data_IF_914235428016
#
_entry.id   IF_914235428016
#
_cell.length_a   1.000
_cell.length_b   1.000
_cell.length_c   1.000
_cell.angle_alpha   90.00
_cell.angle_beta   90.00
_cell.angle_gamma   90.00
#
_symmetry.space_group_name_H-M   'P 1'
#
loop_
_entity.id
_entity.type
_entity.pdbx_description
1 polymer ?
#
# COMPACT_ATOMS: atom_id res chain seq x y z
N UNK A 1 5.53 -25.86 2.76
CA UNK A 1 4.39 -25.02 4.29
C UNK A 1 5.28 -23.25 3.31
N UNK A 2 4.96 -23.00 2.61
CA UNK A 2 5.67 -21.76 2.90
C UNK A 2 4.83 -21.02 3.09
N UNK A 3 4.40 -20.06 4.34
CA UNK A 3 3.82 -18.94 4.51
C UNK A 3 4.36 -17.91 4.72
N UNK A 4 5.05 -17.00 4.17
CA UNK A 4 5.27 -15.06 4.54
C UNK A 4 4.36 -14.68 5.20
N UNK A 5 4.67 -14.93 6.60
CA UNK A 5 3.39 -14.27 7.73
C UNK A 5 3.25 -12.74 7.64
N UNK A 6 2.13 -12.46 6.67
CA UNK A 6 1.93 -11.25 6.83
C UNK A 6 1.52 -10.86 8.34
N UNK A 7 2.44 -11.26 9.58
CA UNK A 7 1.84 -11.07 11.02
C UNK A 7 2.07 -9.60 11.14
N UNK A 8 2.90 -8.90 10.55
CA UNK A 8 3.06 -7.30 10.71
C UNK A 8 2.32 -7.02 10.53
N UNK A 9 0.99 -7.18 9.37
CA UNK A 9 -0.07 -6.18 9.53
C UNK A 9 -1.00 -7.17 10.66
N UNK A 10 -1.14 -8.18 10.75
CA UNK A 10 -2.19 -9.34 11.88
C UNK A 10 -1.93 -8.53 13.07
N UNK A 11 -0.77 -8.67 13.60
CA UNK A 11 -0.76 -8.21 14.91
C UNK A 11 -0.27 -6.77 15.35
N UNK A 12 -0.52 -5.70 14.50
CA UNK A 12 0.78 -4.14 13.89
C UNK A 12 -0.44 -3.84 15.00
N UNK A 13 0.21 -2.99 15.98
CA UNK A 13 -0.66 -2.20 16.90
C UNK A 13 -1.39 -0.26 16.44
N UNK A 14 -2.12 0.08 16.65
CA UNK A 14 -1.55 1.08 16.64
C UNK A 14 -0.59 2.10 17.18
N UNK A 15 -0.44 3.20 16.41
CA UNK A 15 0.49 3.91 16.74
C UNK A 15 0.02 5.04 17.72
N UNK A 16 0.74 5.60 18.78
CA UNK A 16 0.24 6.49 19.84
C UNK A 16 0.97 7.60 19.11
N UNK A 17 2.39 8.05 18.58
CA UNK A 17 2.57 9.04 17.45
C UNK A 17 1.68 9.18 16.43
N UNK A 18 1.06 9.65 16.51
CA UNK A 18 0.01 10.61 15.43
C UNK A 18 0.05 11.72 15.29
N UNK A 19 -0.18 12.07 14.19
CA UNK A 19 -0.73 14.05 13.69
C UNK A 19 -1.89 14.35 14.00
N UNK A 20 -2.86 13.25 13.84
CA UNK A 20 -4.17 13.65 13.51
C UNK A 20 -4.86 11.78 13.89
N UNK A 21 -6.19 12.55 14.66
CA UNK A 21 -6.70 11.20 15.06
C UNK A 21 -7.80 11.15 13.77
N UNK A 22 -7.59 9.62 12.94
CA UNK A 22 -8.13 9.26 12.09
C UNK A 22 -9.64 8.67 12.11
N UNK A 23 -10.54 8.88 11.07
CA UNK A 23 -11.70 8.46 11.20
C UNK A 23 -11.92 7.45 10.68
N UNK A 24 -12.52 6.50 11.50
CA UNK A 24 -12.51 4.75 11.37
C UNK A 24 -14.25 4.59 10.30
N UNK A 25 -14.01 3.74 9.47
CA UNK A 25 -15.28 3.27 8.44
C UNK A 25 -15.29 2.10 8.22
N UNK A 26 -16.09 1.57 7.47
CA UNK A 26 -16.53 0.07 6.20
C UNK A 26 -16.62 0.83 5.21
N UNK A 27 -15.83 0.06 3.92
CA UNK A 27 -16.11 -0.19 2.53
C UNK A 27 -16.95 -0.96 2.39
N UNK A 28 -17.19 -2.03 2.98
CA UNK A 28 -18.21 -2.91 2.99
C UNK A 28 -18.67 -3.59 4.27
N UNK A 29 -19.51 -4.83 3.84
CA UNK A 29 -19.60 -5.47 5.56
C UNK A 29 -18.19 -6.19 6.48
N UNK A 30 -17.18 -6.24 5.80
CA UNK A 30 -16.33 -7.23 5.70
C UNK A 30 -15.12 -6.01 5.68
N UNK A 31 -14.75 -5.38 4.99
CA UNK A 31 -13.86 -4.75 4.98
C UNK A 31 -13.44 -2.96 5.51
N UNK A 32 -12.42 -2.98 6.68
CA UNK A 32 -12.27 -1.89 7.51
C UNK A 32 -11.11 -1.01 6.76
N UNK A 33 -11.54 0.00 7.12
CA UNK A 33 -10.30 1.15 7.09
C UNK A 33 -10.46 2.51 8.19
N UNK A 34 -9.62 3.21 7.30
CA UNK A 34 -9.27 4.69 8.05
C UNK A 34 -9.17 5.71 7.12
N UNK A 35 -9.59 6.73 7.83
CA UNK A 35 -9.56 8.33 6.57
C UNK A 35 -9.46 9.55 7.07
N UNK A 36 -9.05 10.62 6.97
CA UNK A 36 -9.43 11.89 7.26
C UNK A 36 -9.13 12.81 6.09
N UNK A 37 -10.13 14.30 6.38
CA UNK A 37 -10.85 15.00 5.34
C UNK A 37 -11.85 14.57 4.44
N UNK A 38 -12.26 13.23 4.63
CA UNK A 38 -13.79 12.53 4.07
C UNK A 38 -14.68 13.44 4.16
N UNK A 39 -15.46 14.54 4.70
CA UNK A 39 -16.18 15.61 4.97
C UNK A 39 -15.70 16.40 3.07
N UNK A 40 -15.22 16.08 2.50
CA UNK A 40 -14.55 17.33 1.34
C UNK A 40 -15.00 16.91 0.34
N UNK A 41 -16.49 16.51 0.35
CA UNK A 41 -16.97 15.90 -1.00
C UNK A 41 -17.15 16.33 -2.30
N UNK A 42 -16.44 17.46 -2.40
CA UNK A 42 -16.30 18.51 -3.40
C UNK A 42 -14.77 18.89 -3.45
N UNK A 43 -14.17 17.60 -3.11
CA UNK A 43 -12.21 17.62 -3.30
C UNK A 43 -12.58 17.17 -4.80
N UNK A 44 -11.40 18.10 -5.39
CA UNK A 44 -10.78 17.76 -6.19
C UNK A 44 -10.07 16.22 -6.81
N UNK A 45 -9.05 16.11 -5.91
CA UNK A 45 -8.52 14.83 -5.36
C UNK A 45 -8.94 14.25 -4.74
N UNK A 46 -8.73 12.65 -4.47
CA UNK A 46 -8.58 11.97 -3.45
C UNK A 46 -7.57 10.87 -3.48
N UNK A 47 -6.65 10.42 -1.98
CA UNK A 47 -5.71 9.51 -2.38
C UNK A 47 -6.07 8.26 -1.33
N UNK A 48 -5.56 7.28 -2.38
CA UNK A 48 -5.41 5.82 -1.81
C UNK A 48 -4.39 5.69 -1.01
N UNK A 49 -4.03 5.45 0.15
CA UNK A 49 -2.54 5.05 0.82
C UNK A 49 -2.32 3.90 1.45
N UNK A 50 -1.48 3.25 0.53
CA UNK A 50 -0.95 1.67 0.90
C UNK A 50 0.58 1.95 1.89
N UNK A 51 0.08 1.41 2.88
CA UNK A 51 1.05 1.80 3.60
C UNK A 51 2.18 0.51 3.86
N UNK A 52 3.29 0.65 4.83
CA UNK A 52 4.44 -1.10 4.63
C UNK A 52 4.05 -1.72 6.03
N UNK A 53 5.15 -2.93 6.38
CA UNK A 53 5.24 -3.34 7.39
C UNK A 53 4.51 -3.19 8.43
N UNK A 54 3.59 -2.73 9.77
CA UNK A 54 2.80 -1.96 10.86
C UNK A 54 2.36 -0.92 10.64
N UNK A 55 1.94 -0.45 8.76
CA UNK A 55 1.54 0.49 8.72
C UNK A 55 0.11 0.13 8.43
N UNK A 56 -0.76 -0.51 9.24
CA UNK A 56 -2.28 -0.51 9.07
C UNK A 56 -2.92 0.59 9.24
N UNK A 57 -4.71 0.84 8.91
CA UNK A 57 -4.55 2.13 7.70
C UNK A 57 -4.62 3.06 8.73
N UNK A 58 -4.80 3.11 10.23
CA UNK A 58 -5.28 4.09 11.31
C UNK A 58 -3.83 4.46 11.48
N UNK A 59 -2.48 3.56 11.51
CA UNK A 59 -1.20 4.05 11.77
C UNK A 59 -0.88 5.28 10.00
N UNK A 60 -1.47 4.59 9.28
CA UNK A 60 -0.96 5.66 8.16
C UNK A 60 -1.64 6.29 7.59
N UNK A 61 -3.17 6.60 7.96
CA UNK A 61 -3.76 7.95 8.08
C UNK A 61 -3.43 9.07 9.36
N UNK A 62 -3.37 8.53 10.22
CA UNK A 62 -3.03 9.42 11.95
C UNK A 62 -1.38 9.61 11.29
N UNK A 63 -0.26 9.37 10.53
CA UNK A 63 0.98 9.68 10.78
C UNK A 63 0.64 10.56 8.94
N UNK A 64 0.57 10.36 7.84
CA UNK A 64 0.74 11.18 7.04
C UNK A 64 -0.36 11.83 6.17
N UNK A 65 -1.74 11.65 6.93
CA UNK A 65 -2.72 12.38 6.04
C UNK A 65 -2.85 13.96 6.73
N UNK A 66 -2.44 14.64 7.27
CA UNK A 66 -2.35 15.79 8.13
C UNK A 66 -1.01 16.56 6.57
N UNK A 67 -0.52 16.24 6.20
CA UNK A 67 0.63 16.56 4.94
C UNK A 67 -0.47 17.04 3.62
N UNK A 68 -2.04 16.56 3.90
CA UNK A 68 -2.72 16.89 2.37
C UNK A 68 -4.15 17.36 2.70
N UNK A 69 -4.23 18.07 1.93
CA UNK A 69 -6.16 18.63 2.19
C UNK A 69 -6.99 18.02 1.61
N UNK A 70 -6.58 17.15 0.90
CA UNK A 70 -7.79 15.79 0.03
C UNK A 70 -8.14 14.83 1.40
N UNK A 71 -9.35 14.58 0.87
CA UNK A 71 -9.20 12.93 1.15
C UNK A 71 -8.48 12.12 1.27
N UNK A 72 -8.24 11.72 2.05
CA UNK A 72 -6.74 10.97 2.46
C UNK A 72 -7.31 9.29 3.28
N UNK A 73 -7.14 8.30 2.72
CA UNK A 73 -7.57 6.98 2.85
C UNK A 73 -6.92 6.05 2.69
N UNK A 74 -7.07 4.90 3.91
CA UNK A 74 -6.31 3.92 3.75
C UNK A 74 -6.51 2.26 4.33
N UNK A 75 -6.48 1.35 3.84
CA UNK A 75 -7.80 0.18 4.09
C UNK A 75 -7.08 -0.87 5.04
N UNK A 76 -7.21 -1.23 5.79
CA UNK A 76 -7.31 -2.97 6.77
C UNK A 76 -7.25 -3.54 5.68
N UNK A 77 -6.01 -4.20 5.36
CA UNK A 77 -5.98 -5.49 4.55
C UNK A 77 -7.25 -6.72 5.14
N UNK A 78 -7.94 -7.37 4.47
CA UNK A 78 -8.45 -8.48 4.51
C UNK A 78 -7.54 -9.40 5.22
N UNK A 79 -7.67 -10.01 6.39
CA UNK A 79 -7.37 -10.61 7.45
C UNK A 79 -6.61 -10.45 8.52
N UNK A 80 -6.96 -8.51 8.77
CA UNK A 80 -6.04 -7.98 9.08
C UNK A 80 -7.13 -6.98 10.05
N UNK A 81 -7.02 -6.56 11.46
CA UNK A 81 -7.60 -5.43 11.97
C UNK A 81 -9.15 -5.93 12.01
N UNK A 82 -10.37 -5.55 12.28
CA UNK A 82 -11.48 -5.75 12.13
C UNK A 82 -11.81 -5.84 11.00
N UNK A 83 -11.03 -6.50 9.83
CA UNK A 83 -11.20 -6.71 8.17
C UNK A 83 -11.29 -8.51 8.75
N UNK A 84 -12.78 -9.28 7.84
CA UNK A 84 -12.79 -9.93 7.56
C UNK A 84 -11.59 -11.07 6.71
N UNK A 85 -12.11 -12.46 6.38
CA UNK A 85 -11.45 -13.42 5.53
C UNK A 85 -10.21 -13.40 5.88
N UNK A 86 -8.98 -14.18 4.82
CA UNK A 86 -8.10 -14.64 5.24
C UNK A 86 -7.19 -13.97 4.07
N UNK A 87 -6.16 -13.11 5.12
CA UNK A 87 -4.67 -12.70 4.58
C UNK A 87 -3.99 -13.27 3.73
N UNK A 88 -4.13 -12.85 2.53
CA UNK A 88 -3.26 -13.91 1.28
C UNK A 88 -3.33 -12.60 0.14
N UNK A 89 -2.10 -13.01 -0.83
CA UNK A 89 -1.73 -11.97 -1.99
C UNK A 89 -3.26 -11.07 -2.71
N UNK A 90 -4.30 -12.56 -2.84
CA UNK A 90 -5.42 -12.58 -3.41
C UNK A 90 -5.94 -11.15 -3.13
N UNK A 91 -6.86 -11.46 -1.45
CA UNK A 91 -7.73 -11.03 -0.39
C UNK A 91 -6.59 -9.26 -0.53
N UNK A 92 -5.37 -9.31 -0.32
CA UNK A 92 -4.76 -8.06 -0.15
C UNK A 92 -4.95 -7.26 -1.62
N UNK A 93 -4.70 -7.78 -3.03
CA UNK A 93 -4.95 -7.07 -4.21
C UNK A 93 -7.09 -6.93 -4.30
N UNK A 94 -7.54 -7.78 -3.52
CA UNK A 94 -9.57 -7.23 -3.07
C UNK A 94 -9.50 -6.67 -2.33
N UNK A 95 -9.16 -6.23 -1.11
CA UNK A 95 -9.03 -5.27 -0.50
C UNK A 95 -8.45 -3.39 -0.85
N UNK A 96 -7.50 -3.66 -2.04
CA UNK A 96 -7.16 -2.59 -2.85
C UNK A 96 -8.55 -1.97 -3.89
N UNK A 97 -8.85 -2.96 -4.36
CA UNK A 97 -9.93 -2.60 -5.56
C UNK A 97 -10.90 -2.31 -4.58
N UNK A 98 -11.41 -2.73 -3.72
CA UNK A 98 -12.90 -2.65 -3.05
C UNK A 98 -12.61 -1.19 -2.37
N UNK A 99 -11.23 -0.64 -1.93
CA UNK A 99 -10.87 0.87 -1.66
C UNK A 99 -11.32 1.94 -2.62
N UNK A 100 -11.02 1.71 -3.90
CA UNK A 100 -10.93 2.05 -5.21
C UNK A 100 -11.96 2.18 -5.54
N UNK A 101 -13.10 1.43 -5.48
CA UNK A 101 -14.74 1.37 -6.04
C UNK A 101 -15.45 2.28 -5.11
N UNK A 102 -14.91 1.91 -3.63
CA UNK A 102 -15.83 3.05 -2.38
C UNK A 102 -15.03 4.25 -2.87
N UNK A 103 -13.71 4.44 -3.00
CA UNK A 103 -13.72 5.76 -3.08
C UNK A 103 -14.01 6.26 -4.79
N UNK A 104 -14.22 5.86 -5.61
CA UNK A 104 -15.26 5.89 -6.93
C UNK A 104 -16.42 6.38 -6.37
N UNK A 105 -16.86 5.32 -5.80
CA UNK A 105 -18.54 5.75 -5.46
C UNK A 105 -19.01 7.06 -4.59
N UNK A 106 -18.02 7.60 -3.54
CA UNK A 106 -17.97 8.71 -2.58
C UNK A 106 -17.38 9.79 -3.09
N UNK A 107 -16.17 9.85 -4.41
CA UNK A 107 -15.64 10.73 -5.01
C UNK A 107 -15.32 10.74 -6.69
N UNK A 108 -17.00 10.60 -6.94
CA UNK A 108 -16.98 10.36 -8.88
C UNK A 108 -16.09 11.05 -9.71
N UNK A 109 -16.33 12.38 -9.10
CA UNK A 109 -15.69 13.69 -9.84
C UNK A 109 -13.81 13.64 -10.01
N UNK A 110 -13.36 13.20 -8.31
CA UNK A 110 -12.15 13.22 -8.14
C UNK A 110 -11.03 12.53 -8.67
N UNK A 111 -9.74 13.26 -9.22
CA UNK A 111 -8.69 12.51 -9.44
C UNK A 111 -8.39 11.37 -8.28
N UNK A 112 -8.19 10.16 -8.57
CA UNK A 112 -7.57 9.39 -7.95
C UNK A 112 -5.68 9.17 -7.60
N UNK A 113 -5.26 9.65 -6.69
CA UNK A 113 -3.77 9.87 -6.47
C UNK A 113 -3.27 8.30 -5.66
N UNK A 114 -2.78 7.67 -6.15
CA UNK A 114 -2.32 6.10 -5.60
C UNK A 114 -1.13 6.62 -4.62
N UNK A 115 -0.61 5.92 -3.17
CA UNK A 115 0.56 6.15 -3.17
C UNK A 115 1.17 5.31 -1.86
N UNK A 116 2.03 4.32 -2.60
CA UNK A 116 2.91 2.83 -1.91
C UNK A 116 3.62 2.90 -0.79
N UNK A 117 3.85 2.70 0.02
CA UNK A 117 4.68 2.88 1.04
C UNK A 117 5.97 1.72 1.00
N UNK A 118 6.97 1.33 1.40
CA UNK A 118 7.86 -0.05 1.38
C UNK A 118 6.99 -1.17 1.01
N UNK A 119 6.92 -1.86 1.57
CA UNK A 119 5.87 -3.33 1.36
C UNK A 119 4.02 -3.05 0.70
N UNK A 120 3.86 -1.99 0.98
CA UNK A 120 2.53 -1.52 0.27
C UNK A 120 2.88 -1.07 -1.20
N UNK A 121 4.00 -0.29 -1.46
CA UNK A 121 4.49 -0.32 -2.87
C UNK A 121 4.26 -1.12 -4.02
N UNK A 122 4.20 -2.44 -3.77
CA UNK A 122 3.83 -3.21 -4.75
C UNK A 122 2.10 -3.66 -4.87
N UNK A 123 1.34 -3.38 -3.91
CA UNK A 123 -0.47 -3.54 -3.71
C UNK A 123 -0.36 -1.74 -4.35
N UNK A 124 0.32 -0.58 -4.23
CA UNK A 124 0.06 0.50 -4.64
C UNK A 124 -0.09 0.08 -6.15
N UNK A 125 1.16 -0.25 -6.79
CA UNK A 125 1.56 -0.84 -8.30
C UNK A 125 0.63 -1.45 -8.94
N UNK A 126 -0.20 -2.36 -8.20
CA UNK A 126 -0.59 -3.90 -8.84
C UNK A 126 -2.25 -2.50 -9.31
N UNK A 127 -2.96 -2.28 -7.98
CA UNK A 127 -3.66 -1.39 -8.15
C UNK A 127 -3.61 0.10 -9.73
N UNK A 128 -2.58 0.58 -9.74
CA UNK A 128 -2.34 1.13 -10.37
C UNK A 128 -1.77 0.95 -12.55
N UNK A 129 -2.09 -0.37 -11.89
CA UNK A 129 -2.03 -1.19 -13.08
C UNK A 129 -3.27 -2.05 -13.87
N UNK A 130 -4.38 -1.90 -12.72
CA UNK A 130 -5.66 -2.47 -13.11
C UNK A 130 -6.78 -1.62 -13.12
N UNK A 131 -6.62 -0.27 -12.81
CA UNK A 131 -7.31 0.96 -12.29
C UNK A 131 -6.71 2.16 -13.14
N UNK A 132 -7.59 3.15 -13.46
CA UNK A 132 -7.32 4.29 -13.46
C UNK A 132 -6.92 5.15 -12.73
N UNK A 133 -5.80 6.14 -12.23
CA UNK A 133 -5.52 7.01 -11.38
C UNK A 133 -4.67 8.21 -12.16
N UNK A 134 -4.76 9.31 -11.26
CA UNK A 134 -3.69 10.42 -12.15
C UNK A 134 -2.59 10.42 -12.02
N UNK A 135 -2.04 9.52 -11.01
CA UNK A 135 -0.42 9.25 -10.40
C UNK A 135 -0.47 8.03 -9.45
N UNK A 136 0.79 7.46 -9.90
CA UNK A 136 1.12 6.55 -8.68
C UNK A 136 2.40 7.18 -8.04
N UNK A 137 2.43 7.04 -6.69
CA UNK A 137 3.73 7.55 -5.99
C UNK A 137 4.18 6.64 -5.19
N UNK A 138 5.54 6.16 -5.29
CA UNK A 138 6.24 5.00 -4.81
C UNK A 138 7.30 5.92 -3.56
N UNK A 139 7.27 5.49 -2.18
CA UNK A 139 8.12 6.07 -1.40
C UNK A 139 8.58 4.68 -0.80
N UNK A 140 10.08 4.85 -0.66
CA UNK A 140 11.04 3.87 0.01
C UNK A 140 10.44 2.02 -1.06
N UNK A 141 9.98 2.35 -2.51
CA UNK A 141 9.86 1.14 -2.93
C UNK A 141 10.99 -0.32 -3.92
N UNK A 142 10.29 -0.97 -3.92
CA UNK A 142 11.04 -2.33 -4.10
C UNK A 142 10.87 -3.20 -5.70
N UNK A 143 11.81 -3.60 -6.05
CA UNK A 143 11.26 -3.92 -7.71
C UNK A 143 10.96 -5.91 -7.60
N UNK A 144 11.45 -6.31 -6.77
CA UNK A 144 10.93 -7.79 -6.17
C UNK A 144 10.97 -7.85 -5.04
N UNK A 145 9.66 -8.82 -3.96
CA UNK A 145 9.93 -8.57 -2.49
C UNK A 145 10.94 -9.46 -2.51
N UNK A 146 11.16 -10.70 -3.03
CA UNK A 146 12.65 -10.99 -2.87
C UNK A 146 13.73 -10.26 -2.38
N UNK A 147 14.10 -9.12 -3.36
CA UNK A 147 15.05 -8.10 -3.08
C UNK A 147 15.15 -7.75 -1.51
N UNK A 148 14.05 -7.59 -1.14
CA UNK A 148 13.75 -7.18 0.67
C UNK A 148 13.88 -8.54 1.64
N UNK A 149 13.51 -9.71 1.48
CA UNK A 149 14.02 -11.08 2.16
C UNK A 149 15.71 -10.83 1.61
N UNK A 150 16.17 -10.98 0.52
CA UNK A 150 17.76 -11.27 0.80
C UNK A 150 17.99 -10.52 1.52
N UNK A 151 17.58 -9.15 1.77
CA UNK A 151 18.65 -8.16 2.83
C UNK A 151 18.87 -8.97 4.20
N UNK A 152 17.66 -9.31 4.57
CA UNK A 152 17.27 -10.05 5.64
C UNK A 152 17.88 -11.23 6.15
N UNK A 153 17.34 -12.57 4.73
CA UNK A 153 18.00 -13.68 4.53
C UNK A 153 18.61 -13.83 3.40
N UNK A 154 20.08 -14.13 3.11
CA UNK A 154 20.28 -13.73 1.56
C UNK A 154 21.09 -15.12 0.72
N UNK A 155 18.96 -15.99 0.97
CA UNK A 155 19.14 -17.24 0.63
C UNK A 155 18.07 -17.41 -0.77
N UNK A 156 17.25 -16.49 -0.89
CA UNK A 156 16.21 -16.52 -2.03
C UNK A 156 16.25 -15.98 -3.27
N UNK A 157 17.84 -16.55 -3.78
CA UNK A 157 18.38 -16.10 -4.86
C UNK A 157 18.02 -17.12 -6.09
N UNK A 158 18.11 -16.78 -7.36
CA UNK A 158 17.50 -17.71 -8.46
C UNK A 158 16.68 -18.63 -8.06
N UNK A 159 16.56 -19.82 -8.31
CA UNK A 159 15.49 -21.50 -8.15
C UNK A 159 15.00 -21.10 -7.19
N UNK A 160 15.58 -20.65 -5.96
CA UNK A 160 14.77 -20.32 -4.31
C UNK A 160 14.11 -19.58 -4.42
N UNK A 161 13.87 -18.53 -5.26
CA UNK A 161 12.91 -17.36 -5.36
C UNK A 161 11.23 -18.29 -5.29
N UNK A 162 10.88 -19.20 -5.38
CA UNK A 162 9.43 -19.97 -5.91
C UNK A 162 9.14 -20.37 -3.73
N UNK A 163 10.46 -20.11 -2.94
CA UNK A 163 10.08 -20.30 -2.03
C UNK A 163 9.56 -19.49 -0.67
N UNK A 164 9.29 -17.79 -1.85
CA UNK A 164 9.07 -16.90 -1.36
C UNK A 164 7.15 -16.87 -1.96
N UNK A 165 6.56 -18.00 -1.30
CA UNK A 165 5.03 -17.73 -1.03
C UNK A 165 4.49 -16.58 -1.51
N UNK A 166 3.44 -16.11 -2.37
CA UNK A 166 2.53 -15.22 -2.75
C UNK A 166 4.16 -13.56 -3.00
N UNK A 167 4.78 -13.92 -4.26
CA UNK A 167 5.45 -12.82 -4.08
C UNK A 167 4.96 -11.36 -4.75
N UNK A 168 5.53 -10.22 -4.68
CA UNK A 168 4.49 -9.46 -5.18
C UNK A 168 5.44 -8.80 -5.99
N UNK A 169 5.26 -9.18 -7.23
CA UNK A 169 5.57 -8.94 -8.31
C UNK A 169 5.85 -7.51 -9.22
N UNK A 170 5.92 -6.45 -8.33
CA UNK A 170 5.99 -4.99 -8.90
C UNK A 170 6.23 -4.78 -9.96
N UNK A 171 7.48 -4.98 -10.55
CA UNK A 171 8.22 -4.66 -11.93
C UNK A 171 7.21 -5.01 -13.15
N UNK A 172 6.65 -6.38 -12.62
CA UNK A 172 5.19 -6.52 -13.52
C UNK A 172 4.14 -6.33 -13.93
N UNK A 173 3.84 -5.75 -12.84
CA UNK A 173 2.28 -4.38 -12.08
C UNK A 173 3.14 -3.57 -13.08
N UNK A 174 3.97 -2.77 -12.53
CA UNK A 174 4.56 -2.10 -13.42
C UNK A 174 4.73 -1.67 -15.15
N UNK A 175 5.24 -2.89 -15.73
CA UNK A 175 4.59 -2.75 -17.30
C UNK A 175 3.24 -2.29 -17.43
N UNK A 176 2.25 -2.38 -16.79
CA UNK A 176 0.84 -2.05 -17.41
C UNK A 176 -0.03 -0.40 -16.49
N UNK A 177 1.16 -0.19 -15.77
CA UNK A 177 0.76 1.09 -15.38
C UNK A 177 1.28 2.22 -16.26
N UNK A 178 0.00 2.87 -16.70
CA UNK A 178 -0.42 4.05 -17.58
C UNK A 178 -0.24 5.60 -17.30
N UNK A 179 -0.20 5.57 -16.00
CA UNK A 179 -0.02 6.75 -15.48
C UNK A 179 1.01 7.30 -14.79
N UNK A 180 1.64 8.79 -14.83
CA UNK A 180 2.70 9.29 -14.43
C UNK A 180 2.90 8.69 -12.84
N UNK A 181 4.27 8.01 -13.00
CA UNK A 181 5.07 7.36 -11.93
C UNK A 181 5.93 8.75 -11.35
N UNK A 182 6.51 8.24 -9.93
CA UNK A 182 7.15 9.30 -9.36
C UNK A 182 7.59 8.27 -7.91
N UNK A 183 8.77 7.96 -7.92
CA UNK A 183 9.42 7.07 -7.00
C UNK A 183 10.05 7.90 -6.33
N UNK A 184 10.17 8.07 -5.00
CA UNK A 184 10.96 8.60 -3.92
C UNK A 184 11.64 7.39 -2.93
N UNK A 185 13.18 7.44 -3.23
CA UNK A 185 14.45 7.40 -2.33
C UNK A 185 14.74 8.10 -1.35
N UNK A 186 15.44 7.24 -0.51
CA UNK A 186 16.46 8.23 0.20
C UNK A 186 17.69 7.37 0.15
N UNK A 187 18.86 8.41 0.39
CA UNK A 187 20.31 7.40 0.34
C UNK A 187 20.61 6.81 1.83
N UNK A 188 19.51 7.58 2.90
CA UNK A 188 19.77 7.37 4.22
C UNK A 188 19.04 6.18 4.23
N UNK A 189 18.51 5.24 3.73
CA UNK A 189 17.43 3.78 4.42
C UNK A 189 18.41 3.04 4.42
N UNK A 190 18.32 2.60 5.49
CA UNK A 190 19.18 1.54 6.32
C UNK A 190 18.14 0.25 6.06
N UNK A 191 17.46 0.06 5.28
CA UNK A 191 16.35 -1.26 5.13
C UNK A 191 16.20 -1.34 3.57
N UNK A 192 15.66 -0.58 2.97
CA UNK A 192 16.14 -0.60 1.37
C UNK A 192 17.21 0.03 0.83
N UNK A 193 18.48 -0.34 0.45
CA UNK A 193 19.42 0.37 -0.18
C UNK A 193 19.23 1.50 -0.98
N UNK A 194 20.09 2.63 -1.36
CA UNK A 194 19.31 3.52 -2.45
C UNK A 194 19.34 2.98 -3.62
N UNK A 195 20.63 1.90 -4.09
CA UNK A 195 21.12 1.13 -5.31
C UNK A 195 19.85 0.06 -5.66
N UNK A 196 18.60 -0.55 -4.57
CA UNK A 196 17.63 -0.92 -5.27
C UNK A 196 16.05 -0.39 -5.23
N UNK A 197 16.43 0.77 -4.60
CA UNK A 197 15.14 1.88 -4.56
C UNK A 197 15.31 2.61 -6.25
N UNK A 198 16.90 2.75 -6.96
CA UNK A 198 16.88 3.26 -8.33
C UNK A 198 16.89 1.86 -9.18
N UNK A 199 17.12 0.84 -8.96
CA UNK A 199 16.40 -0.29 -9.90
C UNK A 199 14.86 -0.04 -9.94
N UNK A 200 14.32 0.18 -9.42
CA UNK A 200 13.17 -0.23 -9.91
C UNK A 200 12.64 1.26 -10.91
N UNK A 201 13.38 2.69 -10.96
CA UNK A 201 12.66 3.36 -11.47
C UNK A 201 13.35 3.14 -13.30
N UNK A 202 13.94 1.93 -13.34
CA UNK A 202 14.86 1.30 -14.90
C UNK A 202 13.52 -0.19 -15.07
#
# INVERSE_FOLDING_TARGET
MQTISYSFYKNAKKMTDIACTPQFFRFNDTLTGYGNNLDSKNSDKVILFFGGSNYIAYNSVGKYSPKFAYPFISVDYYGTQDSGEIMNLKTMKQSAEDLYEWARAHYPNSEIIIIGHSYGAGIATYLASVRECRSLVIAAGYRDISDLYNKIIPIFWGPLKVFISNNIRTAEYAENVECPVYIIGSDGDKVLSASLQEKLSR
#
